data_IF_296684298589
#
_entry.id   IF_296684298589
#
_cell.length_a   1.000
_cell.length_b   1.000
_cell.length_c   1.000
_cell.angle_alpha   90.00
_cell.angle_beta   90.00
_cell.angle_gamma   90.00
#
_symmetry.space_group_name_H-M   'P 1'
#
loop_
_entity.id
_entity.type
_entity.pdbx_description
1 polymer ?
#
# COMPACT_ATOMS: atom_id res chain seq x y z
N UNK A 1 -26.86 33.02 9.05
CA UNK A 1 -26.27 32.22 8.22
C UNK A 1 -24.90 31.35 9.00
N UNK A 2 -24.28 32.14 10.31
CA UNK A 2 -23.20 31.23 10.43
C UNK A 2 -23.25 29.87 11.25
N UNK A 3 -24.68 29.35 11.23
CA UNK A 3 -25.18 27.71 11.82
C UNK A 3 -24.82 27.37 10.67
N UNK A 4 -24.96 27.37 9.81
CA UNK A 4 -25.42 26.20 8.59
C UNK A 4 -23.81 26.48 8.17
N UNK A 5 -23.13 27.00 8.58
CA UNK A 5 -21.33 26.63 8.12
C UNK A 5 -20.66 25.91 9.08
N UNK A 6 -21.13 26.32 10.47
CA UNK A 6 -20.14 25.70 11.48
C UNK A 6 -21.12 24.20 11.22
N UNK A 7 -22.38 23.45 10.76
CA UNK A 7 -22.64 21.68 10.09
C UNK A 7 -22.00 21.42 9.61
N UNK A 8 -21.85 22.33 7.83
CA UNK A 8 -20.84 21.65 6.90
C UNK A 8 -19.68 21.52 7.29
N UNK A 9 -18.87 22.30 7.72
CA UNK A 9 -17.53 21.77 8.71
C UNK A 9 -17.31 20.36 9.37
N UNK A 10 -18.29 20.66 10.68
CA UNK A 10 -18.32 19.41 11.22
C UNK A 10 -19.09 18.16 10.62
N UNK A 11 -19.83 18.75 9.34
CA UNK A 11 -20.32 17.25 9.01
C UNK A 11 -18.73 16.75 8.13
N UNK A 12 -18.09 17.39 7.09
CA UNK A 12 -16.94 17.06 6.55
C UNK A 12 -15.46 16.46 7.76
N UNK A 13 -15.56 17.10 8.56
CA UNK A 13 -14.52 16.68 9.44
C UNK A 13 -15.34 15.16 10.15
N UNK A 14 -16.24 15.09 10.09
CA UNK A 14 -16.90 13.44 10.95
C UNK A 14 -16.39 12.76 9.16
N UNK A 15 -16.83 12.75 8.08
CA UNK A 15 -16.97 12.09 7.07
C UNK A 15 -15.21 11.41 6.49
N UNK A 16 -14.52 12.77 6.78
CA UNK A 16 -13.08 12.31 6.51
C UNK A 16 -12.70 11.09 7.27
N UNK A 17 -12.42 10.84 8.10
CA UNK A 17 -11.90 9.15 8.80
C UNK A 17 -12.78 7.77 7.83
N UNK A 18 -14.03 8.45 7.96
CA UNK A 18 -15.23 7.40 7.16
C UNK A 18 -14.50 6.89 6.01
N UNK A 19 -14.44 8.47 5.33
CA UNK A 19 -13.91 8.15 3.48
C UNK A 19 -12.40 7.06 3.33
N UNK A 20 -11.69 7.89 4.66
CA UNK A 20 -10.00 6.89 4.51
C UNK A 20 -10.14 5.38 4.58
N UNK A 21 -10.98 5.31 5.57
CA UNK A 21 -11.53 3.71 6.20
C UNK A 21 -11.59 3.07 4.80
N UNK A 22 -12.82 3.59 3.93
CA UNK A 22 -13.43 3.08 2.86
C UNK A 22 -12.60 2.84 1.70
N UNK A 23 -11.75 4.02 1.70
CA UNK A 23 -10.90 4.08 0.49
C UNK A 23 -9.83 2.87 0.70
N UNK A 24 -9.08 2.60 1.85
CA UNK A 24 -8.47 1.54 2.40
C UNK A 24 -8.88 0.52 2.18
N UNK A 25 -9.65 0.36 2.60
CA UNK A 25 -10.69 -1.40 2.19
C UNK A 25 -10.96 -1.45 0.80
N UNK A 26 -11.32 -0.52 -0.43
CA UNK A 26 -11.15 -0.56 -1.48
C UNK A 26 -10.15 -0.78 -2.49
N UNK A 27 -8.84 0.09 -1.92
CA UNK A 27 -7.61 -0.18 -2.64
C UNK A 27 -6.99 -1.97 -2.00
N UNK A 28 -7.59 -2.90 -0.76
CA UNK A 28 -7.65 -3.82 -0.02
C UNK A 28 -7.77 -4.65 -1.43
N UNK A 29 -9.46 -4.89 -1.73
CA UNK A 29 -10.06 -5.40 -2.71
C UNK A 29 -9.67 -5.70 -3.76
N UNK A 30 -9.51 -4.16 -4.80
CA UNK A 30 -9.03 -4.39 -6.02
C UNK A 30 -7.69 -4.95 -6.24
N UNK A 31 -6.64 -4.82 -5.15
CA UNK A 31 -5.18 -4.95 -5.36
C UNK A 31 -5.58 -6.82 -5.14
N UNK A 32 -6.15 -7.06 -4.02
CA UNK A 32 -6.42 -9.25 -4.26
C UNK A 32 -7.24 -9.11 -5.31
N UNK A 33 -8.46 -8.77 -6.17
CA UNK A 33 -8.55 -8.83 -7.44
C UNK A 33 -7.68 -8.95 -8.52
N UNK A 34 -6.87 -7.96 -8.27
CA UNK A 34 -6.13 -7.78 -9.25
C UNK A 34 -4.59 -8.91 -9.45
N UNK A 35 -4.40 -9.59 -8.27
CA UNK A 35 -3.38 -10.64 -7.47
C UNK A 35 -3.97 -11.55 -7.91
N UNK A 36 -5.62 -12.00 -8.37
CA UNK A 36 -5.95 -13.33 -8.65
C UNK A 36 -5.59 -14.38 -9.66
N UNK A 37 -4.98 -13.32 -10.89
CA UNK A 37 -4.10 -13.18 -12.14
C UNK A 37 -3.07 -12.81 -12.70
N UNK A 38 -2.20 -13.15 -11.72
CA UNK A 38 -0.74 -12.08 -11.16
C UNK A 38 -0.16 -13.48 -10.27
N UNK A 39 1.24 -13.88 -10.53
CA UNK A 39 2.31 -14.63 -9.91
C UNK A 39 3.44 -14.18 -9.27
N UNK A 40 4.45 -14.46 -8.60
CA UNK A 40 5.29 -13.93 -8.24
C UNK A 40 5.41 -12.45 -7.70
N UNK A 41 6.81 -11.95 -7.72
CA UNK A 41 6.35 -10.52 -6.90
C UNK A 41 5.56 -9.20 -7.32
N UNK A 42 5.11 -9.37 -8.35
CA UNK A 42 4.00 -8.27 -8.68
C UNK A 42 2.82 -8.85 -7.84
N UNK A 43 2.23 -9.79 -7.47
CA UNK A 43 1.10 -9.91 -6.91
C UNK A 43 1.68 -9.64 -4.66
N UNK A 44 2.79 -10.05 -4.83
CA UNK A 44 3.11 -9.91 -3.35
C UNK A 44 3.18 -8.59 -3.46
N UNK A 45 4.11 -7.78 -3.95
CA UNK A 45 4.00 -6.11 -3.82
C UNK A 45 2.44 -5.41 -4.03
N UNK A 46 2.21 -5.63 -5.21
CA UNK A 46 0.63 -5.25 -4.91
C UNK A 46 -0.43 -5.65 -3.43
N UNK A 47 -0.33 -6.54 -3.36
CA UNK A 47 -1.26 -7.24 -1.90
C UNK A 47 -0.83 -6.47 -0.57
N UNK A 48 0.71 -6.94 -0.58
CA UNK A 48 1.67 -6.26 0.29
C UNK A 48 1.46 -4.48 0.50
N UNK A 49 1.31 -3.94 -0.58
CA UNK A 49 1.48 -2.39 -0.86
C UNK A 49 -0.06 -2.19 -0.26
N UNK A 50 -0.86 -2.82 -0.51
CA UNK A 50 -2.36 -2.42 -0.36
C UNK A 50 -2.82 -2.56 1.10
N UNK A 51 -1.85 -3.66 1.52
CA UNK A 51 -2.45 -3.89 2.96
C UNK A 51 -1.86 -2.64 3.81
N UNK A 52 -0.36 -2.08 3.68
CA UNK A 52 -0.35 -1.45 4.15
C UNK A 52 -1.03 -0.03 4.21
N UNK A 53 -1.11 0.49 2.97
CA UNK A 53 -2.45 1.32 3.07
C UNK A 53 -3.32 0.90 3.83
N UNK A 54 -3.92 -0.04 3.73
CA UNK A 54 -5.48 -0.47 4.85
C UNK A 54 -5.13 0.15 5.65
N UNK A 55 -3.91 -0.51 6.12
CA UNK A 55 -3.76 -0.68 8.19
C UNK A 55 -3.45 0.83 8.20
N UNK A 56 -2.76 1.57 7.38
CA UNK A 56 -2.19 2.93 6.98
C UNK A 56 -3.63 3.81 7.55
N UNK A 57 -4.53 3.98 6.08
CA UNK A 57 -5.46 4.50 5.98
C UNK A 57 -7.11 3.89 6.77
N UNK A 58 -7.28 3.04 7.22
CA UNK A 58 -8.66 2.36 7.94
C UNK A 58 -8.12 2.06 9.62
N UNK A 59 -6.95 2.07 10.08
CA UNK A 59 -6.17 2.28 11.25
C UNK A 59 -5.65 3.63 12.18
N UNK A 60 -4.47 3.93 11.37
CA UNK A 60 -3.59 4.87 12.00
C UNK A 60 -3.90 6.12 11.79
N UNK A 61 -4.51 6.55 10.57
CA UNK A 61 -5.44 7.77 10.53
C UNK A 61 -6.04 8.66 11.05
N UNK A 62 -7.38 7.14 11.56
CA UNK A 62 -8.08 7.94 12.30
C UNK A 62 -7.58 7.56 13.63
N UNK A 63 -6.65 6.79 14.57
CA UNK A 63 -6.33 6.72 15.43
C UNK A 63 -5.65 8.01 15.92
N UNK A 64 -5.03 8.56 15.15
CA UNK A 64 -4.08 9.64 14.85
C UNK A 64 -5.51 10.98 14.82
N UNK A 65 -6.22 11.53 14.29
CA UNK A 65 -7.10 12.19 14.24
C UNK A 65 -8.36 12.06 15.57
N UNK A 66 -8.03 10.75 16.29
CA UNK A 66 -9.09 10.35 17.35
C UNK A 66 -7.71 10.98 18.50
N UNK A 67 -6.56 11.73 18.39
CA UNK A 67 -5.85 11.64 19.50
C UNK A 67 -5.23 11.01 20.20
N UNK A 68 -5.61 9.63 19.62
CA UNK A 68 -5.19 8.32 20.49
C UNK A 68 -3.40 8.34 20.39
N UNK A 69 -2.72 8.49 19.58
CA UNK A 69 -1.61 8.61 19.15
C UNK A 69 -1.15 10.44 19.36
N UNK A 70 -0.09 10.68 19.88
CA UNK A 70 0.81 12.06 20.28
C UNK A 70 1.31 12.51 18.43
N UNK A 71 0.03 13.72 18.43
CA UNK A 71 0.55 14.49 17.54
C UNK A 71 2.50 15.26 17.95
N UNK A 72 3.09 15.00 16.70
CA UNK A 72 4.87 15.55 17.03
C UNK A 72 4.20 17.21 16.45
N UNK A 73 4.24 17.82 17.69
CA UNK A 73 4.18 19.70 17.59
C UNK A 73 5.64 19.96 18.21
N UNK A 74 6.43 20.91 17.38
CA UNK A 74 7.57 21.37 17.73
C UNK A 74 7.58 22.26 18.59
N UNK A 75 7.98 22.23 20.15
CA UNK A 75 7.83 23.40 20.92
C UNK A 75 6.19 22.84 21.96
N UNK A 76 5.97 21.71 21.58
CA UNK A 76 4.58 21.34 22.57
C UNK A 76 5.32 20.24 24.11
N UNK A 77 4.90 20.80 25.03
CA UNK A 77 5.61 19.91 26.33
C UNK A 77 4.66 18.54 25.86
N UNK A 78 5.03 18.03 25.16
CA UNK A 78 5.01 16.14 25.39
C UNK A 78 5.14 15.30 26.36
N UNK A 79 4.36 14.68 26.53
CA UNK A 79 4.84 13.79 27.60
C UNK A 79 5.47 13.11 27.25
N UNK A 80 5.86 12.45 25.73
CA UNK A 80 7.31 11.84 25.73
C UNK A 80 7.23 12.12 24.01
N UNK A 81 8.79 13.47 23.45
CA UNK A 81 8.98 13.14 22.34
C UNK A 81 8.94 12.62 21.43
N UNK A 82 9.83 11.41 21.76
CA UNK A 82 10.06 10.32 21.25
C UNK A 82 9.22 9.21 20.75
N UNK A 83 8.40 9.43 21.53
CA UNK A 83 7.06 8.34 21.45
C UNK A 83 6.14 9.13 19.71
N UNK A 84 5.70 10.62 20.31
CA UNK A 84 5.14 11.41 18.79
C UNK A 84 6.18 10.90 17.56
N UNK A 85 7.35 10.92 17.72
CA UNK A 85 8.17 11.08 16.64
C UNK A 85 8.29 9.47 16.16
N UNK A 86 7.80 8.37 16.71
CA UNK A 86 8.30 7.04 16.38
C UNK A 86 6.64 7.27 15.70
N UNK A 87 5.67 7.65 15.70
CA UNK A 87 4.31 7.28 15.39
C UNK A 87 4.06 8.11 14.26
N UNK A 88 5.44 10.02 14.11
CA UNK A 88 4.99 10.19 12.86
C UNK A 88 6.26 9.27 11.54
N UNK A 89 7.07 8.69 11.98
CA UNK A 89 7.80 7.81 11.15
C UNK A 89 6.89 7.00 10.78
N UNK A 90 6.27 5.88 11.79
CA UNK A 90 5.58 5.07 11.53
C UNK A 90 4.29 5.00 10.39
N UNK A 91 3.86 6.82 10.29
CA UNK A 91 2.74 7.03 9.34
C UNK A 91 3.47 7.44 8.02
N UNK A 92 4.32 7.83 8.40
CA UNK A 92 5.44 8.20 7.14
C UNK A 92 5.52 7.15 6.23
N UNK A 93 5.67 5.86 6.82
CA UNK A 93 6.53 4.81 6.22
C UNK A 93 5.14 3.75 5.81
N UNK A 94 4.09 4.25 6.26
CA UNK A 94 2.78 3.20 5.97
C UNK A 94 1.72 3.99 5.12
N UNK A 95 2.44 5.20 5.04
CA UNK A 95 1.43 5.98 4.09
C UNK A 95 2.29 5.84 2.60
N UNK A 96 3.61 6.49 2.62
CA UNK A 96 4.51 6.66 1.43
C UNK A 96 5.12 5.23 1.14
N UNK A 97 5.73 4.35 1.96
CA UNK A 97 5.97 3.11 0.90
C UNK A 97 4.96 2.14 0.81
N UNK A 98 3.79 2.47 1.65
CA UNK A 98 2.53 1.80 0.85
C UNK A 98 1.96 2.33 -0.34
N UNK A 99 2.07 3.32 -0.75
CA UNK A 99 2.07 3.67 -2.16
C UNK A 99 2.93 3.32 -3.26
N UNK A 100 4.31 3.47 -2.71
CA UNK A 100 5.66 3.48 -3.60
C UNK A 100 5.29 1.50 -3.97
N UNK A 101 5.37 0.85 -2.72
CA UNK A 101 4.46 -0.55 -3.03
C UNK A 101 3.78 -1.05 -4.13
N UNK A 102 2.83 -0.49 -3.81
CA UNK A 102 1.45 -0.68 -4.50
C UNK A 102 1.78 -0.11 -5.95
N UNK A 103 2.14 1.10 -6.25
CA UNK A 103 2.51 1.36 -7.35
C UNK A 103 3.39 0.75 -7.97
N UNK A 104 5.02 0.10 -7.15
CA UNK A 104 5.70 -0.55 -8.05
C UNK A 104 5.16 -1.97 -8.60
N UNK A 105 4.10 -2.78 -7.78
CA UNK A 105 3.72 -3.94 -8.07
C UNK A 105 2.58 -3.67 -9.07
N UNK A 106 1.39 -2.38 -9.63
CA UNK A 106 1.15 -1.94 -10.67
C UNK A 106 1.77 -2.22 -12.15
N UNK A 107 2.75 -1.42 -12.18
CA UNK A 107 4.16 -1.18 -12.54
C UNK A 107 4.69 -2.51 -13.19
N UNK A 108 5.28 -2.90 -12.21
CA UNK A 108 5.54 -4.93 -12.27
C UNK A 108 4.12 -5.79 -13.60
N UNK A 109 3.31 -5.58 -12.89
CA UNK A 109 1.65 -6.20 -13.57
C UNK A 109 1.58 -5.45 -14.43
N UNK A 110 1.64 -4.24 -15.23
CA UNK A 110 0.87 -3.51 -16.58
C UNK A 110 2.38 -4.01 -17.22
N UNK A 111 3.47 -4.53 -16.92
CA UNK A 111 4.69 -4.83 -18.13
C UNK A 111 5.08 -3.43 -18.28
N UNK A 112 4.79 -2.17 -17.48
CA UNK A 112 5.42 -0.99 -17.50
C UNK A 112 6.47 -0.62 -17.27
N UNK A 113 7.27 -2.01 -15.67
CA UNK A 113 8.77 -1.69 -15.12
C UNK A 113 8.92 -3.62 -15.59
N UNK A 114 9.47 -3.75 -17.38
CA UNK A 114 9.94 -4.72 -17.46
C UNK A 114 11.30 -5.24 -16.71
N UNK A 115 11.14 -6.10 -15.69
CA UNK A 115 12.65 -6.64 -15.32
C UNK A 115 12.78 -7.60 -16.40
N UNK A 116 14.29 -7.20 -17.08
CA UNK A 116 14.92 -7.87 -17.83
C UNK A 116 15.03 -9.32 -17.66
N UNK A 117 14.15 -11.26 -17.62
CA UNK A 117 14.19 -11.33 -17.35
C UNK A 117 15.61 -12.41 -17.94
N UNK A 118 16.63 -12.30 -16.92
CA UNK A 118 17.78 -13.21 -17.38
C UNK A 118 17.30 -14.09 -18.15
N UNK A 119 17.83 -14.45 -19.33
CA UNK A 119 16.65 -15.47 -20.40
C UNK A 119 17.82 -16.57 -20.04
N UNK A 120 17.02 -17.25 -19.27
CA UNK A 120 17.42 -18.34 -19.35
C UNK A 120 17.56 -19.08 -20.56
N UNK A 121 18.83 -18.69 -21.61
CA UNK A 121 19.02 -19.83 -22.14
C UNK A 121 18.48 -21.11 -22.05
N UNK A 122 17.92 -21.71 -22.66
CA UNK A 122 17.33 -23.04 -22.37
C UNK A 122 17.69 -23.42 -23.86
N UNK A 123 18.84 -23.71 -24.31
CA UNK A 123 19.73 -24.72 -25.07
C UNK A 123 21.05 -25.56 -24.51
N UNK A 124 20.14 -27.00 -24.24
CA UNK A 124 20.31 -27.45 -25.60
C UNK A 124 19.35 -28.26 -25.38
N UNK A 125 18.65 -28.68 -26.75
CA UNK A 125 17.47 -29.92 -27.10
C UNK A 125 18.99 -30.30 -28.05
N UNK A 126 19.64 -31.75 -27.61
CA UNK A 126 20.51 -32.56 -28.30
C UNK A 126 19.14 -33.38 -28.86
N UNK A 127 18.57 -32.94 -29.68
CA UNK A 127 17.77 -34.05 -31.16
C UNK A 127 18.76 -34.21 -31.95
N UNK A 128 19.54 -35.46 -31.88
CA UNK A 128 19.40 -36.33 -33.25
C UNK A 128 20.14 -38.20 -32.23
N UNK A 129 19.40 -39.00 -32.97
CA UNK A 129 19.54 -40.06 -33.55
C UNK A 129 20.26 -41.46 -33.22
N UNK A 130 20.25 -42.32 -33.19
CA UNK A 130 19.53 -42.89 -34.23
C UNK A 130 18.46 -44.14 -33.90
N UNK A 131 17.33 -44.59 -34.91
CA UNK A 131 16.97 -45.90 -34.56
C UNK A 131 17.83 -46.95 -35.36
N UNK A 132 17.98 -47.76 -35.01
CA UNK A 132 18.57 -49.20 -35.57
C UNK A 132 18.46 -50.41 -34.65
N UNK A 133 17.40 -51.00 -34.75
CA UNK A 133 17.09 -52.33 -35.39
C UNK A 133 17.91 -53.71 -35.43
N UNK A 134 17.54 -54.49 -34.69
CA UNK A 134 17.48 -56.09 -34.73
C UNK A 134 18.45 -56.89 -33.51
#
# INVERSE_FOLDING_TARGET
MYFVQLFQIASIDAVRPVFMIVMGIFLMLVAWRLARNTEGWSARLMVGGAFLLCVGYAILIPLYDAGKIEKYYPGANLHSPSTALAWHAVKLVVMNAGWLVLGLGLGLHSGLLRVPLIRKVSKTRTVSGHESVA
#
